data_IF_080384678304
#
_entry.id   IF_080384678304
#
_cell.length_a   1.000
_cell.length_b   1.000
_cell.length_c   1.000
_cell.angle_alpha   90.00
_cell.angle_beta   90.00
_cell.angle_gamma   90.00
#
_symmetry.space_group_name_H-M   'P 1'
#
loop_
_entity.id
_entity.type
_entity.pdbx_description
1 polymer ?
#
# COMPACT_ATOMS: atom_id res chain seq x y z
N UNK A 1 -33.93 28.15 -4.25
CA UNK A 1 -32.81 27.20 -4.79
C UNK A 1 -32.31 25.84 -4.71
N UNK A 2 -32.27 24.77 -5.29
CA UNK A 2 -32.35 23.72 -5.01
C UNK A 2 -31.28 23.50 -5.44
N UNK A 3 -30.45 22.80 -4.77
CA UNK A 3 -28.94 22.22 -4.86
C UNK A 3 -28.80 20.69 -5.15
N UNK A 4 -28.74 20.57 -6.49
CA UNK A 4 -28.72 19.17 -7.64
C UNK A 4 -27.61 18.57 -6.26
N UNK A 5 -28.22 17.13 -6.12
CA UNK A 5 -27.76 16.00 -5.82
C UNK A 5 -26.66 15.67 -7.08
N UNK A 6 -25.77 15.63 -6.89
CA UNK A 6 -24.74 15.17 -7.59
C UNK A 6 -24.12 13.68 -7.22
N UNK A 7 -24.24 12.98 -8.21
CA UNK A 7 -24.15 10.98 -8.04
C UNK A 7 -22.77 10.61 -7.27
N UNK A 8 -22.54 11.12 -5.98
CA UNK A 8 -21.46 10.28 -5.41
C UNK A 8 -20.34 8.86 -5.36
N UNK A 9 -21.86 7.94 -6.35
CA UNK A 9 -21.56 6.73 -5.93
C UNK A 9 -21.12 5.98 -7.03
N UNK A 10 -20.34 6.63 -8.22
CA UNK A 10 -19.94 5.45 -9.31
C UNK A 10 -18.02 6.05 -8.77
N UNK A 11 -18.03 7.61 -9.00
CA UNK A 11 -16.69 7.80 -8.67
C UNK A 11 -15.37 7.03 -7.44
N UNK A 12 -16.03 6.96 -6.37
CA UNK A 12 -16.07 6.19 -5.00
C UNK A 12 -15.70 4.73 -5.43
N UNK A 13 -16.51 3.79 -6.41
CA UNK A 13 -16.55 2.62 -6.61
C UNK A 13 -15.26 2.49 -7.39
N UNK A 14 -14.80 3.15 -8.46
CA UNK A 14 -14.05 3.12 -9.64
C UNK A 14 -12.09 3.31 -8.90
N UNK A 15 -12.50 4.43 -8.07
CA UNK A 15 -11.08 5.18 -7.06
C UNK A 15 -10.35 3.66 -6.08
N UNK A 16 -11.50 3.31 -5.42
CA UNK A 16 -11.03 1.99 -4.53
C UNK A 16 -10.85 0.51 -5.45
N UNK A 17 -11.17 -0.06 -6.53
CA UNK A 17 -11.10 -0.94 -7.49
C UNK A 17 -9.55 -0.48 -7.75
N UNK A 18 -9.54 0.63 -8.00
CA UNK A 18 -8.02 0.85 -8.46
C UNK A 18 -6.94 0.74 -7.56
N UNK A 19 -7.37 1.08 -6.48
CA UNK A 19 -6.34 1.58 -5.29
C UNK A 19 -6.39 -0.20 -4.85
N UNK A 20 -7.13 -0.88 -4.79
CA UNK A 20 -7.17 -2.45 -4.80
C UNK A 20 -6.23 -3.26 -5.59
N UNK A 21 -6.69 -2.64 -6.76
CA UNK A 21 -5.52 -3.56 -8.25
C UNK A 21 -4.33 -3.32 -7.92
N UNK A 22 -3.84 -2.02 -7.69
CA UNK A 22 -2.38 -1.47 -7.33
C UNK A 22 -1.84 -2.54 -6.04
N UNK A 23 -2.35 -2.36 -5.24
CA UNK A 23 -1.81 -3.08 -3.86
C UNK A 23 -1.85 -4.75 -4.01
N UNK A 24 -3.03 -4.96 -4.90
CA UNK A 24 -2.76 -6.47 -4.96
C UNK A 24 -1.14 -6.79 -5.96
N UNK A 25 -1.20 -6.21 -6.70
CA UNK A 25 -0.39 -6.28 -7.95
C UNK A 25 1.01 -5.53 -7.28
N UNK A 26 1.49 -5.16 -6.50
CA UNK A 26 2.40 -5.22 -5.77
C UNK A 26 2.74 -5.85 -4.80
N UNK A 27 1.82 -6.48 -4.32
CA UNK A 27 2.17 -8.14 -3.19
C UNK A 27 2.33 -8.87 -4.30
N UNK A 28 1.83 -9.51 -5.35
CA UNK A 28 1.89 -10.08 -5.95
C UNK A 28 3.55 -10.36 -6.65
N UNK A 29 4.20 -8.75 -6.82
CA UNK A 29 5.29 -8.67 -7.48
C UNK A 29 6.44 -9.18 -6.59
N UNK A 30 6.15 -8.59 -5.52
CA UNK A 30 6.88 -9.13 -4.49
C UNK A 30 7.20 -10.13 -3.58
N UNK A 31 5.94 -11.03 -3.82
CA UNK A 31 6.04 -12.48 -3.59
C UNK A 31 6.94 -13.29 -4.74
N UNK A 32 6.64 -12.78 -5.68
CA UNK A 32 7.86 -13.08 -7.01
C UNK A 32 9.20 -12.76 -6.95
N UNK A 33 9.39 -11.59 -6.52
CA UNK A 33 10.96 -11.23 -6.08
C UNK A 33 11.84 -11.66 -4.71
N UNK A 34 10.88 -11.95 -3.48
CA UNK A 34 10.98 -12.89 -2.93
C UNK A 34 10.63 -14.33 -2.64
N UNK A 35 11.34 -15.13 -3.11
CA UNK A 35 10.96 -16.85 -3.56
C UNK A 35 11.35 -17.66 -2.02
N UNK A 36 11.43 -17.08 -1.26
CA UNK A 36 11.25 -17.70 -0.34
C UNK A 36 10.14 -17.72 1.12
N UNK A 37 10.15 -18.79 1.63
CA UNK A 37 9.20 -19.30 2.42
C UNK A 37 8.98 -18.19 3.42
N UNK A 38 8.18 -17.21 3.79
CA UNK A 38 8.04 -16.61 4.95
C UNK A 38 8.45 -14.80 4.77
N UNK A 39 9.06 -14.96 3.23
CA UNK A 39 9.02 -13.41 3.00
C UNK A 39 8.46 -12.10 3.25
N UNK A 40 7.40 -12.31 3.89
CA UNK A 40 6.60 -11.20 4.06
C UNK A 40 6.98 -10.72 5.91
N UNK A 41 7.89 -11.35 6.53
CA UNK A 41 8.45 -11.23 7.75
C UNK A 41 9.78 -10.02 7.37
N UNK A 42 10.22 -10.40 6.60
CA UNK A 42 10.99 -8.89 6.11
C UNK A 42 10.26 -7.79 6.10
N UNK A 43 9.15 -7.58 6.01
CA UNK A 43 8.50 -6.01 5.94
C UNK A 43 7.59 -6.35 7.47
N UNK A 44 7.64 -7.04 8.31
CA UNK A 44 7.17 -6.88 9.43
C UNK A 44 8.30 -6.58 10.30
N UNK A 45 9.24 -6.59 9.62
CA UNK A 45 10.43 -6.35 10.51
C UNK A 45 11.50 -5.64 10.18
N UNK A 46 10.71 -4.33 10.34
CA UNK A 46 11.50 -3.14 9.76
C UNK A 46 11.24 -2.73 8.16
N UNK A 47 10.68 -3.27 7.57
CA UNK A 47 10.14 -3.03 5.86
C UNK A 47 8.61 -2.30 5.95
N UNK A 48 8.48 -2.31 7.06
CA UNK A 48 6.66 -2.09 7.03
C UNK A 48 6.07 -0.56 6.46
N UNK A 49 7.17 0.26 7.05
CA UNK A 49 7.51 2.13 6.71
C UNK A 49 7.67 2.15 5.03
N UNK A 50 8.78 1.57 4.31
CA UNK A 50 8.91 1.28 3.22
C UNK A 50 7.95 1.23 2.41
N UNK A 51 7.27 -0.35 2.70
CA UNK A 51 6.20 -0.78 1.71
C UNK A 51 4.82 0.36 1.92
N UNK A 52 4.21 0.71 3.08
CA UNK A 52 3.14 2.19 3.35
C UNK A 52 3.69 3.66 2.83
N UNK A 53 5.11 3.73 3.10
CA UNK A 53 5.25 5.12 2.01
C UNK A 53 5.36 4.62 0.37
N UNK A 54 5.64 3.84 -0.22
CA UNK A 54 5.88 3.25 -1.53
C UNK A 54 4.49 2.88 -1.87
N UNK A 55 3.60 2.53 -1.04
CA UNK A 55 2.07 1.82 -1.66
C UNK A 55 1.31 3.63 -1.43
N UNK A 56 1.32 4.63 -0.63
CA UNK A 56 1.06 6.04 -0.69
C UNK A 56 1.44 6.63 -1.51
N UNK A 57 2.56 6.93 -2.44
CA UNK A 57 2.56 7.25 -3.40
C UNK A 57 2.11 6.92 -4.71
N UNK A 58 1.36 5.55 -5.10
CA UNK A 58 1.14 5.06 -5.74
C UNK A 58 -0.92 4.73 -5.52
N UNK A 59 -1.57 5.12 -4.14
CA UNK A 59 -2.81 5.11 -3.89
C UNK A 59 -3.13 6.31 -3.10
N UNK A 60 -4.60 6.69 -3.51
CA UNK A 60 -4.93 8.36 -3.37
C UNK A 60 -6.37 7.82 -3.46
N UNK A 61 -7.08 8.57 -2.63
CA UNK A 61 -6.51 9.30 -1.43
C UNK A 61 -6.05 8.00 -0.22
N UNK A 62 -4.95 8.15 0.39
CA UNK A 62 -4.59 6.99 1.23
C UNK A 62 -4.03 7.50 2.21
N UNK A 63 -3.64 7.39 3.62
CA UNK A 63 -3.31 7.71 4.98
C UNK A 63 -2.34 6.91 5.63
N UNK A 64 -1.22 7.56 5.90
CA UNK A 64 -0.03 6.24 6.77
C UNK A 64 -0.50 6.35 8.37
N UNK A 65 -0.38 5.12 9.08
CA UNK A 65 -1.03 4.32 9.91
C UNK A 65 0.15 3.89 10.63
N UNK A 66 0.30 4.57 12.24
CA UNK A 66 1.27 3.46 13.12
C UNK A 66 0.69 3.03 14.42
N UNK A 67 1.20 2.58 14.92
CA UNK A 67 0.94 1.43 15.93
C UNK A 67 2.18 1.27 17.12
N UNK A 68 2.40 2.76 17.83
CA UNK A 68 3.83 2.89 18.40
C UNK A 68 4.01 1.21 19.53
N UNK A 69 2.92 0.86 20.06
CA UNK A 69 2.93 -0.76 21.47
C UNK A 69 3.50 -2.07 20.17
N UNK A 70 3.54 -1.76 18.82
CA UNK A 70 3.92 -2.92 17.99
C UNK A 70 4.97 -3.10 17.08
N UNK A 71 5.39 -1.57 17.13
CA UNK A 71 6.02 -0.50 16.58
C UNK A 71 5.65 -1.15 15.36
N UNK A 72 4.65 -0.86 14.75
CA UNK A 72 4.14 -1.41 13.17
C UNK A 72 3.46 -0.23 12.73
N UNK A 73 3.88 -0.33 11.08
CA UNK A 73 2.78 0.70 10.33
C UNK A 73 2.24 0.21 8.83
N UNK A 74 1.81 0.82 8.70
CA UNK A 74 0.36 0.31 7.81
C UNK A 74 -0.46 1.44 6.82
N UNK A 75 -0.43 1.32 5.70
CA UNK A 75 -1.54 2.54 4.92
C UNK A 75 -3.45 1.98 4.68
N UNK A 76 -3.97 2.69 4.96
CA UNK A 76 -5.40 3.03 5.62
C UNK A 76 -5.78 3.88 3.82
N UNK A 77 -6.44 2.93 3.34
CA UNK A 77 -7.06 3.07 2.08
C UNK A 77 -8.72 2.33 1.51
N UNK A 78 -9.21 2.64 0.54
CA UNK A 78 -10.49 2.01 0.42
C UNK A 78 -11.23 1.60 1.76
N UNK A 79 -11.43 2.25 2.59
CA UNK A 79 -12.07 1.74 4.10
C UNK A 79 -11.57 0.71 4.98
N UNK A 80 -9.99 0.79 5.03
CA UNK A 80 -9.34 -0.51 5.83
C UNK A 80 -8.18 -0.01 5.67
N UNK A 81 -7.32 -0.83 6.27
CA UNK A 81 -5.88 -0.81 6.46
C UNK A 81 -5.29 -2.24 6.37
N UNK A 82 -4.16 -1.82 5.52
CA UNK A 82 -3.54 -2.72 4.86
C UNK A 82 -2.11 -2.71 5.50
N UNK A 83 -1.92 -3.86 5.19
CA UNK A 83 0.36 -4.05 5.49
C UNK A 83 0.31 -5.08 4.71
N UNK A 84 1.94 -5.74 4.22
CA UNK A 84 2.28 -6.85 3.18
C UNK A 84 1.44 -8.38 3.82
N UNK A 85 0.45 -8.25 5.02
CA UNK A 85 -0.50 -9.11 4.65
C UNK A 85 -1.45 -9.54 4.32
N UNK A 86 -2.03 -8.37 4.37
CA UNK A 86 -3.62 -8.43 4.07
C UNK A 86 -4.53 -6.45 4.70
N UNK A 87 -5.43 -7.20 4.52
CA UNK A 87 -6.82 -6.21 5.74
C UNK A 87 -5.93 -6.62 6.67
N UNK A 88 -5.94 -5.41 7.69
CA UNK A 88 -5.18 -6.03 9.63
C UNK A 88 -6.73 -5.43 10.14
N UNK A 89 -6.60 -4.92 11.62
CA UNK A 89 -7.02 -4.26 12.33
C UNK A 89 -6.55 -3.00 12.59
N UNK A 90 -7.23 -1.83 12.26
CA UNK A 90 -7.21 -0.81 12.94
C UNK A 90 -6.85 -1.02 14.57
N UNK A 91 -7.34 -1.84 15.28
CA UNK A 91 -6.79 -1.76 16.54
C UNK A 91 -5.45 -0.38 16.67
N UNK A 92 -5.56 0.07 17.96
CA UNK A 92 -4.56 0.69 18.47
C UNK A 92 -3.58 1.59 17.15
N UNK A 93 -3.90 1.97 16.17
CA UNK A 93 -3.55 2.44 14.94
C UNK A 93 -4.01 3.78 15.25
N UNK A 94 -3.45 4.84 14.76
CA UNK A 94 -3.49 6.05 14.40
C UNK A 94 -3.11 6.38 13.21
N UNK A 95 -3.62 8.24 12.42
CA UNK A 95 -2.84 8.84 11.63
C UNK A 95 -1.36 8.95 12.08
N UNK A 96 -0.39 8.87 10.95
CA UNK A 96 0.45 9.46 11.50
C UNK A 96 1.14 10.86 11.34
N UNK A 97 1.65 11.31 12.74
CA UNK A 97 2.18 12.92 11.99
C UNK A 97 3.49 12.89 11.72
N UNK A 98 3.96 14.18 10.90
CA UNK A 98 5.47 14.41 10.81
C UNK A 98 6.21 13.95 11.56
N UNK A 99 6.20 13.80 12.70
CA UNK A 99 6.94 13.58 13.61
C UNK A 99 7.20 12.03 13.89
N UNK A 100 6.33 11.46 14.14
CA UNK A 100 6.18 9.66 13.51
C UNK A 100 6.59 8.97 12.57
N UNK A 101 6.44 9.62 10.79
CA UNK A 101 7.22 9.80 9.78
C UNK A 101 8.22 10.10 9.42
N UNK A 102 8.64 10.95 10.27
CA UNK A 102 10.49 11.06 10.66
C UNK A 102 10.81 10.06 11.52
N UNK A 103 10.57 9.30 12.43
CA UNK A 103 10.80 8.40 13.14
C UNK A 103 10.61 7.31 12.21
N UNK A 104 9.59 6.52 11.41
CA UNK A 104 9.42 5.77 11.04
C UNK A 104 10.51 5.31 10.30
N UNK A 105 10.79 6.43 9.45
CA UNK A 105 11.80 6.50 7.93
C UNK A 105 12.71 6.29 8.44
N UNK A 106 13.35 7.40 9.85
CA UNK A 106 14.74 6.95 10.66
C UNK A 106 15.07 5.28 10.85
N UNK A 107 13.90 4.70 11.82
CA UNK A 107 14.27 3.54 12.42
C UNK A 107 13.84 2.32 11.86
N UNK A 108 12.47 2.26 11.21
CA UNK A 108 12.22 1.20 10.48
C UNK A 108 12.55 0.77 8.95
N UNK A 109 13.95 0.03 9.48
CA UNK A 109 14.65 -0.01 7.95
C UNK A 109 14.98 -1.40 7.62
N UNK A 110 14.39 -1.27 6.50
CA UNK A 110 14.19 -3.12 5.69
C UNK A 110 15.74 -3.33 5.47
N UNK A 111 15.90 -4.79 5.42
CA UNK A 111 17.25 -5.74 5.19
C UNK A 111 17.03 -6.65 4.10
N UNK A 112 16.65 -5.71 3.37
CA UNK A 112 16.57 -5.89 1.74
C UNK A 112 16.65 -4.75 0.50
N UNK A 113 17.25 -4.74 -0.10
CA UNK A 113 18.39 -3.91 -1.11
C UNK A 113 16.81 -3.19 -1.76
N UNK A 114 16.43 -1.52 -1.32
CA UNK A 114 15.09 -1.06 -1.53
C UNK A 114 15.21 -0.55 -3.11
N UNK A 115 16.38 -0.41 -3.56
CA UNK A 115 16.37 0.30 -4.95
C UNK A 115 16.72 -0.76 -5.61
N UNK A 116 17.11 -1.96 -5.70
CA UNK A 116 16.50 -3.30 -6.90
C UNK A 116 15.13 -3.23 -6.53
N UNK A 117 14.33 -3.73 -5.30
CA UNK A 117 13.19 -3.47 -5.40
C UNK A 117 12.31 -2.94 -5.91
N UNK A 118 12.36 -1.53 -6.07
CA UNK A 118 11.91 -0.35 -6.77
C UNK A 118 11.90 -0.18 -7.59
N UNK A 119 13.66 -0.86 -8.19
CA UNK A 119 13.75 -0.51 -10.00
C UNK A 119 12.16 -2.39 -10.51
N UNK A 120 13.10 -3.31 -10.20
CA UNK A 120 12.12 -4.21 -10.33
C UNK A 120 10.35 -4.09 -10.06
N UNK A 121 9.98 -3.90 -9.52
CA UNK A 121 8.48 -3.15 -9.22
C UNK A 121 8.34 -2.23 -10.29
N UNK A 122 9.20 -0.91 -10.63
CA UNK A 122 8.85 -0.10 -11.54
C UNK A 122 8.03 -1.00 -13.54
N UNK A 123 9.59 -1.55 -13.12
CA UNK A 123 9.96 -2.84 -14.63
C UNK A 123 8.26 -3.25 -14.79
N UNK A 124 8.04 -3.78 -13.93
CA UNK A 124 6.99 -5.00 -13.95
C UNK A 124 5.52 -4.80 -13.86
N UNK A 125 4.83 -3.19 -13.02
CA UNK A 125 4.19 -2.49 -12.58
C UNK A 125 3.52 -2.07 -14.18
N UNK A 126 4.19 -2.00 -14.88
CA UNK A 126 3.48 -1.38 -16.31
C UNK A 126 3.40 -2.13 -17.29
N UNK A 127 3.69 -3.33 -17.22
CA UNK A 127 3.06 -4.65 -18.09
C UNK A 127 1.95 -5.02 -17.29
N UNK A 128 1.76 -5.41 -15.77
CA UNK A 128 0.65 -5.74 -15.26
C UNK A 128 -0.67 -4.85 -15.83
N UNK A 129 -0.23 -3.90 -15.39
CA UNK A 129 -1.17 -2.52 -15.57
C UNK A 129 -2.17 -2.66 -17.16
N UNK A 130 -1.51 -3.23 -18.20
CA UNK A 130 -1.47 -2.98 -19.54
C UNK A 130 -2.07 -4.55 -19.39
N UNK A 131 -2.23 -5.19 -18.87
CA UNK A 131 -2.94 -6.54 -18.84
C UNK A 131 -4.24 -5.99 -18.56
N UNK A 132 -4.23 -5.40 -17.05
CA UNK A 132 -5.64 -5.56 -16.80
C UNK A 132 -6.65 -4.70 -16.89
N UNK A 133 -6.09 -3.67 -17.84
CA UNK A 133 -6.97 -2.71 -18.82
C UNK A 133 -7.54 -3.67 -20.15
N UNK A 134 -6.58 -4.67 -20.53
CA UNK A 134 -6.98 -5.40 -21.96
C UNK A 134 -7.93 -6.44 -21.26
N UNK A 135 -8.35 -6.92 -19.73
CA UNK A 135 -9.02 -7.83 -19.38
C UNK A 135 -10.52 -7.07 -19.16
N UNK A 136 -10.26 -5.99 -18.62
CA UNK A 136 -11.98 -4.97 -18.40
C UNK A 136 -12.34 -4.91 -20.03
N UNK A 137 -12.05 -5.17 -20.94
CA UNK A 137 -12.67 -4.71 -22.07
C UNK A 137 -12.73 -5.82 -23.26
N UNK A 138 -12.85 -7.01 -22.81
CA UNK A 138 -13.41 -8.18 -22.96
C UNK A 138 -14.38 -8.64 -22.20
#
# INVERSE_FOLDING_TARGET
MAYKRMNHSNTDKTERGHSMLFYTAVLELLESYFPIPGWKKLFLTGGCFWLSDYLHRGICPSVLMINRTEEHCALYFAHGLYDVTGKISEKNFHEAEKREISFMRKNYRPKFDTGLLETYLAEHLFEKSSAVQRAELL
#
